data_IF_500112340865
#
_entry.id   IF_500112340865
#
_cell.length_a   1.000
_cell.length_b   1.000
_cell.length_c   1.000
_cell.angle_alpha   90.00
_cell.angle_beta   90.00
_cell.angle_gamma   90.00
#
_symmetry.space_group_name_H-M   'P 1'
#
loop_
_entity.id
_entity.type
_entity.pdbx_description
1 polymer ?
#
# COMPACT_ATOMS: atom_id res chain seq x y z
N UNK A 1 13.54 -2.99 18.26
CA UNK A 1 12.66 -2.09 16.50
C UNK A 1 12.90 -0.49 17.22
N UNK A 2 12.00 -0.28 18.30
CA UNK A 2 12.64 1.32 19.22
C UNK A 2 13.65 1.86 19.90
N UNK A 3 14.27 2.62 19.51
CA UNK A 3 15.30 3.22 20.69
C UNK A 3 15.05 3.34 22.55
N UNK A 4 15.72 2.69 23.46
CA UNK A 4 15.99 2.82 24.31
C UNK A 4 15.91 4.17 25.29
N UNK A 5 15.42 4.72 26.49
CA UNK A 5 15.38 5.68 27.13
C UNK A 5 14.16 6.22 27.29
N UNK A 6 13.94 7.03 28.55
CA UNK A 6 12.37 7.76 28.86
C UNK A 6 11.98 8.80 27.49
N UNK A 7 12.75 9.50 26.70
CA UNK A 7 12.38 10.26 26.30
C UNK A 7 11.76 9.17 24.74
N UNK A 8 12.14 8.47 23.87
CA UNK A 8 11.52 7.74 23.14
C UNK A 8 10.32 6.60 23.94
N UNK A 9 10.60 6.12 25.59
CA UNK A 9 8.98 5.78 25.94
C UNK A 9 8.15 6.79 26.47
N UNK A 10 7.87 8.31 26.51
CA UNK A 10 7.14 9.21 26.75
C UNK A 10 6.60 9.71 25.32
N UNK A 11 7.20 9.76 24.11
CA UNK A 11 6.97 10.81 23.22
C UNK A 11 7.37 9.75 22.08
N UNK A 12 7.79 8.29 21.73
CA UNK A 12 7.63 7.52 20.77
C UNK A 12 9.08 7.55 20.12
N UNK A 13 8.79 6.57 18.75
CA UNK A 13 10.22 7.04 17.99
C UNK A 13 9.81 7.77 16.73
N UNK A 14 8.73 8.24 16.76
CA UNK A 14 8.01 10.01 15.91
C UNK A 14 7.28 8.84 14.97
N UNK A 15 6.03 9.59 13.92
CA UNK A 15 5.10 8.85 13.31
C UNK A 15 6.17 8.85 11.71
N UNK A 16 5.75 7.54 11.20
CA UNK A 16 6.13 7.04 9.48
C UNK A 16 8.04 6.61 10.05
N UNK A 17 8.18 6.25 11.01
CA UNK A 17 9.39 6.13 11.02
C UNK A 17 9.43 4.18 11.35
N UNK A 18 8.14 3.47 11.75
CA UNK A 18 8.09 2.37 11.49
C UNK A 18 8.59 1.26 10.50
N UNK A 19 8.74 1.61 9.24
CA UNK A 19 9.20 1.29 7.76
C UNK A 19 10.73 0.79 7.76
N UNK A 20 11.37 2.39 7.95
CA UNK A 20 12.77 2.65 8.05
C UNK A 20 12.93 1.52 9.82
N UNK A 21 12.61 1.36 10.55
CA UNK A 21 13.33 0.51 11.80
C UNK A 21 13.04 -0.11 11.83
N UNK A 22 11.98 -1.29 10.80
CA UNK A 22 11.23 -2.79 10.73
C UNK A 22 12.62 -3.25 9.12
N UNK A 23 13.14 -2.14 8.59
CA UNK A 23 13.82 -2.72 7.45
C UNK A 23 15.42 -2.83 8.19
N UNK A 24 15.75 -1.83 8.96
CA UNK A 24 17.49 -1.69 9.37
C UNK A 24 16.93 -2.80 10.95
N UNK A 25 15.90 -2.74 11.84
CA UNK A 25 16.17 -3.11 13.21
C UNK A 25 15.23 -4.88 13.43
N UNK A 26 14.30 -4.91 12.33
CA UNK A 26 13.70 -6.28 12.48
C UNK A 26 14.23 -7.55 12.22
N UNK A 27 13.96 -8.47 12.97
CA UNK A 27 14.44 -10.21 11.99
C UNK A 27 13.91 -10.19 10.99
N UNK A 28 12.60 -10.10 10.98
CA UNK A 28 11.56 -10.04 9.90
C UNK A 28 12.14 -10.09 8.53
N UNK A 29 11.40 -10.83 7.76
CA UNK A 29 11.65 -10.55 6.23
C UNK A 29 11.14 -8.88 6.04
N UNK A 30 12.68 -8.22 5.41
CA UNK A 30 12.54 -6.76 4.85
C UNK A 30 11.98 -6.75 3.84
N UNK A 31 11.13 -5.86 3.77
CA UNK A 31 10.25 -5.25 2.47
C UNK A 31 11.68 -4.70 1.26
N UNK A 32 11.37 -5.36 0.06
CA UNK A 32 12.19 -4.83 -0.92
C UNK A 32 12.09 -3.09 -1.13
N UNK A 33 13.01 -2.89 -2.00
CA UNK A 33 13.40 -1.23 -2.19
C UNK A 33 13.00 -1.03 -3.42
N UNK A 34 12.87 -0.07 -3.97
CA UNK A 34 12.56 0.52 -5.45
C UNK A 34 13.53 1.94 -5.32
N UNK A 35 14.16 1.99 -6.27
CA UNK A 35 14.85 3.52 -6.65
C UNK A 35 15.15 3.69 -7.97
N UNK A 36 14.41 4.98 -8.76
CA UNK A 36 14.96 5.44 -9.87
C UNK A 36 16.25 5.97 -9.60
N UNK A 37 17.22 5.39 -10.60
CA UNK A 37 18.82 6.01 -10.43
C UNK A 37 18.76 6.31 -12.22
N UNK A 38 20.07 6.87 -11.99
CA UNK A 38 20.22 7.65 -13.45
C UNK A 38 22.01 7.31 -13.74
N UNK A 39 22.08 7.01 -14.71
CA UNK A 39 23.34 6.39 -15.44
C UNK A 39 23.42 7.02 -16.75
N UNK A 40 24.59 8.49 -16.92
CA UNK A 40 25.01 8.85 -18.36
C UNK A 40 24.16 9.59 -18.47
N UNK A 41 23.07 10.18 -18.06
CA UNK A 41 21.73 11.08 -18.86
C UNK A 41 20.39 9.75 -18.60
N UNK A 42 20.57 8.20 -18.69
CA UNK A 42 19.61 7.58 -18.98
C UNK A 42 19.11 7.05 -17.71
N UNK A 43 17.82 7.53 -17.26
CA UNK A 43 17.20 7.12 -16.14
C UNK A 43 16.05 5.51 -16.15
N UNK A 44 16.36 4.96 -15.25
CA UNK A 44 16.00 3.46 -15.06
C UNK A 44 15.47 2.87 -13.93
N UNK A 45 14.33 2.22 -13.45
CA UNK A 45 14.03 1.69 -12.59
C UNK A 45 15.08 0.60 -11.80
N UNK A 46 15.16 0.44 -10.65
CA UNK A 46 16.24 -0.23 -9.28
C UNK A 46 15.19 -0.99 -8.50
N UNK A 47 15.22 -2.23 -8.68
CA UNK A 47 15.09 -2.98 -8.02
C UNK A 47 15.53 -3.69 -6.88
N UNK A 48 15.49 -3.98 -5.37
CA UNK A 48 15.95 -4.36 -4.53
C UNK A 48 15.43 -5.63 -4.30
N UNK A 49 16.16 -6.46 -3.37
CA UNK A 49 15.10 -8.21 -2.70
C UNK A 49 14.68 -7.66 -1.57
N UNK A 50 13.86 -8.67 -1.03
CA UNK A 50 13.01 -8.96 0.20
C UNK A 50 11.63 -9.50 -0.35
N UNK A 51 11.05 -9.08 0.93
CA UNK A 51 9.16 -9.39 0.49
C UNK A 51 9.33 -9.12 -0.42
N UNK A 52 7.94 -9.48 -2.06
CA UNK A 52 7.81 -9.25 -2.89
C UNK A 52 7.22 -7.91 -2.94
N UNK A 53 7.65 -6.67 -3.41
CA UNK A 53 6.72 -5.17 -4.13
C UNK A 53 6.54 -5.20 -5.52
N UNK A 54 5.54 -4.70 -5.87
CA UNK A 54 5.08 -4.85 -7.24
C UNK A 54 5.20 -3.55 -8.04
N UNK A 55 6.04 -2.98 -9.39
CA UNK A 55 6.18 -1.75 -9.88
C UNK A 55 4.82 -1.73 -10.69
N UNK A 56 3.88 -0.80 -10.30
CA UNK A 56 2.21 -1.49 -11.41
C UNK A 56 1.85 -0.11 -11.98
N UNK A 57 1.70 -0.30 -13.42
CA UNK A 57 0.69 0.98 -13.57
C UNK A 57 -0.71 0.32 -14.39
N UNK A 58 -1.80 0.92 -14.74
CA UNK A 58 -3.02 0.28 -15.02
C UNK A 58 -2.75 0.34 -16.36
N UNK A 59 -3.26 -0.54 -17.44
CA UNK A 59 -3.36 -0.95 -18.40
C UNK A 59 -4.44 -1.54 -18.84
N UNK A 60 -5.01 -0.86 -20.31
CA UNK A 60 -6.02 -1.02 -21.17
C UNK A 60 -5.92 -2.29 -22.30
N UNK A 61 -6.18 -3.56 -21.46
CA UNK A 61 -5.95 -4.64 -22.62
C UNK A 61 -7.82 -5.29 -22.96
N UNK A 62 -7.87 -6.06 -23.81
CA UNK A 62 -8.79 -6.52 -24.34
C UNK A 62 -8.81 -8.04 -24.46
N UNK A 63 -9.28 -8.83 -23.61
CA UNK A 63 -9.20 -10.36 -23.44
C UNK A 63 -9.32 -11.10 -25.18
N UNK A 64 -8.60 -12.53 -24.95
CA UNK A 64 -8.45 -12.95 -26.31
C UNK A 64 -7.16 -12.59 -26.74
N UNK A 65 -6.63 -11.22 -26.67
CA UNK A 65 -6.04 -10.72 -27.63
C UNK A 65 -4.29 -11.34 -27.32
N UNK A 66 -3.14 -11.14 -28.01
CA UNK A 66 -1.82 -11.10 -28.08
C UNK A 66 -1.53 -10.34 -27.62
N UNK A 67 -0.03 -9.93 -26.93
CA UNK A 67 0.09 -8.44 -26.80
C UNK A 67 2.15 -8.92 -26.87
N UNK A 68 2.82 -8.21 -27.42
CA UNK A 68 4.44 -7.75 -27.33
C UNK A 68 4.64 -7.30 -25.94
N UNK A 69 5.31 -7.83 -25.26
CA UNK A 69 5.75 -7.06 -24.06
C UNK A 69 7.87 -7.40 -24.46
N UNK A 70 8.27 -5.92 -24.56
CA UNK A 70 9.71 -5.76 -24.22
C UNK A 70 10.43 -4.85 -23.17
N UNK A 71 11.64 -5.21 -22.89
CA UNK A 71 11.98 -4.62 -21.94
C UNK A 71 13.25 -4.66 -21.95
N UNK A 72 14.40 -3.96 -21.22
CA UNK A 72 15.51 -3.73 -20.71
C UNK A 72 16.11 -4.55 -19.37
N UNK A 73 17.26 -5.67 -19.23
CA UNK A 73 17.24 -5.97 -17.72
C UNK A 73 18.32 -5.57 -17.94
N UNK A 74 18.87 -5.56 -16.36
CA UNK A 74 20.54 -5.53 -16.06
C UNK A 74 20.80 -5.73 -14.61
N UNK A 75 21.51 -6.35 -14.74
CA UNK A 75 21.67 -7.43 -13.06
C UNK A 75 22.88 -8.02 -12.95
N UNK A 76 23.64 -7.81 -12.01
CA UNK A 76 24.97 -8.80 -11.10
C UNK A 76 24.99 -9.50 -11.54
N UNK A 77 24.23 -10.49 -10.94
CA UNK A 77 24.14 -11.74 -10.84
C UNK A 77 23.10 -12.51 -11.98
N UNK A 78 23.64 -13.90 -12.87
CA UNK A 78 23.18 -15.09 -13.69
C UNK A 78 21.89 -15.72 -12.99
N UNK A 79 20.95 -15.63 -13.83
CA UNK A 79 19.96 -16.38 -13.17
C UNK A 79 18.56 -16.07 -13.23
N UNK A 80 17.32 -15.98 -12.37
CA UNK A 80 16.23 -14.70 -12.90
C UNK A 80 16.69 -13.70 -12.67
N UNK A 81 15.96 -12.63 -13.42
CA UNK A 81 15.72 -11.18 -13.30
C UNK A 81 14.50 -10.49 -12.86
N UNK A 82 13.90 -9.84 -13.80
CA UNK A 82 12.71 -9.42 -13.29
C UNK A 82 11.39 -10.40 -13.97
N UNK A 83 10.29 -10.37 -12.75
CA UNK A 83 8.94 -10.73 -13.34
C UNK A 83 7.88 -9.94 -13.90
N UNK A 84 7.46 -10.15 -14.60
CA UNK A 84 6.28 -9.11 -15.35
C UNK A 84 5.15 -9.78 -15.39
N UNK A 85 3.89 -9.55 -14.88
CA UNK A 85 2.72 -9.74 -14.88
C UNK A 85 1.77 -8.52 -15.66
N UNK A 86 0.74 -9.30 -16.42
CA UNK A 86 -0.23 -8.44 -16.52
C UNK A 86 -1.46 -9.47 -15.48
N UNK A 87 -2.11 -8.88 -14.63
CA UNK A 87 -3.31 -8.68 -13.53
C UNK A 87 -4.31 -7.96 -13.40
N UNK A 88 -5.69 -8.88 -12.97
CA UNK A 88 -6.81 -8.00 -13.05
C UNK A 88 -6.33 -7.68 -11.08
N UNK A 89 -6.14 -6.81 -11.30
CA UNK A 89 -5.99 -6.22 -9.45
C UNK A 89 -6.87 -4.47 -9.20
N UNK A 90 -8.25 -4.12 -8.49
CA UNK A 90 -8.46 -3.42 -7.61
C UNK A 90 -7.49 -2.62 -6.25
N UNK A 91 -6.54 -3.21 -5.89
CA UNK A 91 -6.32 -2.47 -4.80
C UNK A 91 -4.66 -3.40 -4.87
N UNK A 92 -4.89 -4.24 -3.68
CA UNK A 92 -3.88 -5.15 -3.23
C UNK A 92 -3.91 -6.92 -4.01
N UNK A 93 -4.76 -7.29 -3.79
CA UNK A 93 -4.88 -8.64 -4.24
C UNK A 93 -5.18 -8.82 -5.86
N UNK A 94 -4.15 -9.53 -6.04
CA UNK A 94 -4.37 -10.39 -7.72
C UNK A 94 -5.11 -11.02 -7.84
N UNK A 95 -5.89 -10.81 -8.53
CA UNK A 95 -6.71 -11.75 -9.74
C UNK A 95 -6.30 -12.78 -10.43
N UNK A 96 -6.56 -13.03 -11.73
CA UNK A 96 -6.27 -13.59 -12.58
C UNK A 96 -4.86 -13.38 -12.96
N UNK A 97 -3.86 -13.72 -13.37
CA UNK A 97 -2.74 -13.29 -13.92
C UNK A 97 -1.94 -14.11 -14.95
N UNK A 98 -1.46 -13.41 -16.09
CA UNK A 98 -0.17 -14.15 -16.74
C UNK A 98 1.26 -12.94 -16.30
N UNK A 99 1.92 -14.06 -16.62
CA UNK A 99 3.88 -13.46 -16.49
C UNK A 99 4.51 -14.22 -16.94
N UNK A 100 5.71 -13.14 -17.19
CA UNK A 100 6.38 -13.71 -17.69
C UNK A 100 8.08 -13.49 -17.19
N UNK A 101 8.95 -14.02 -16.95
CA UNK A 101 10.20 -13.85 -16.13
C UNK A 101 11.18 -13.74 -17.15
N UNK A 102 11.92 -12.60 -17.23
CA UNK A 102 13.67 -12.45 -17.56
C UNK A 102 14.52 -13.30 -17.17
N UNK A 103 15.24 -13.88 -18.07
CA UNK A 103 16.59 -14.47 -17.28
C UNK A 103 17.70 -13.69 -17.66
N UNK A 104 18.08 -13.62 -16.52
CA UNK A 104 19.93 -12.83 -17.24
C UNK A 104 20.82 -13.48 -17.40
N UNK A 105 21.03 -13.84 -18.42
CA UNK A 105 22.49 -14.25 -19.22
C UNK A 105 23.99 -13.90 -17.68
N UNK A 106 24.75 -14.76 -18.17
CA UNK A 106 26.15 -14.40 -17.53
C UNK A 106 26.51 -13.51 -18.30
N UNK A 107 27.18 -12.40 -17.09
CA UNK A 107 27.79 -11.20 -18.34
C UNK A 107 28.09 -10.29 -17.11
N UNK A 108 29.08 -9.31 -17.73
CA UNK A 108 29.38 -7.69 -16.83
C UNK A 108 28.62 -6.86 -16.56
N UNK A 109 27.34 -7.13 -16.07
CA UNK A 109 26.46 -6.13 -15.84
C UNK A 109 25.68 -5.19 -16.83
N UNK A 110 25.95 -5.89 -18.42
CA UNK A 110 25.53 -5.21 -19.28
C UNK A 110 23.82 -5.12 -19.56
N UNK A 111 23.42 -4.31 -20.27
CA UNK A 111 21.73 -4.58 -20.69
C UNK A 111 21.94 -5.40 -21.74
N UNK A 112 20.50 -6.38 -21.35
CA UNK A 112 19.94 -7.24 -22.04
C UNK A 112 18.23 -6.91 -22.36
N UNK A 113 18.17 -7.49 -24.00
CA UNK A 113 17.21 -7.06 -24.05
C UNK A 113 16.30 -8.17 -24.33
N UNK A 114 14.55 -8.27 -23.31
CA UNK A 114 13.83 -9.05 -23.50
C UNK A 114 12.94 -9.12 -24.16
N UNK A 115 11.91 -10.00 -24.91
CA UNK A 115 10.90 -10.01 -25.56
C UNK A 115 9.92 -11.60 -25.82
N UNK A 116 8.68 -10.92 -25.69
CA UNK A 116 7.57 -12.38 -25.53
C UNK A 116 6.29 -12.00 -25.60
N UNK A 117 5.57 -12.48 -26.13
CA UNK A 117 4.57 -12.78 -27.08
C UNK A 117 3.50 -12.60 -25.74
N UNK A 118 2.59 -12.31 -24.92
CA UNK A 118 2.16 -12.32 -23.76
C UNK A 118 -0.08 -12.29 -24.47
N UNK A 119 -0.77 -13.91 -23.84
CA UNK A 119 -1.85 -14.14 -24.31
C UNK A 119 -2.67 -13.60 -23.03
N UNK A 120 -3.74 -12.11 -23.92
CA UNK A 120 -4.47 -11.75 -22.51
C UNK A 120 -5.35 -12.85 -21.82
N UNK A 121 -5.25 -13.84 -22.62
CA UNK A 121 -6.63 -15.12 -22.23
C UNK A 121 -8.26 -14.40 -21.72
N UNK A 122 -8.05 -14.71 -20.57
CA UNK A 122 -9.51 -14.12 -19.60
C UNK A 122 -9.62 -12.89 -19.34
N UNK A 123 -8.31 -12.38 -19.14
CA UNK A 123 -7.77 -11.03 -18.59
C UNK A 123 -8.73 -9.43 -19.42
N UNK A 124 -9.09 -9.05 -18.34
CA UNK A 124 -9.92 -7.69 -18.95
C UNK A 124 -11.48 -8.17 -19.54
N UNK A 125 -11.60 -9.56 -19.52
CA UNK A 125 -13.04 -10.05 -19.64
C UNK A 125 -14.31 -9.15 -18.85
N UNK A 126 -15.39 -9.76 -19.13
CA UNK A 126 -16.59 -9.21 -18.31
C UNK A 126 -17.07 -7.82 -19.21
N UNK A 127 -18.77 -7.39 -18.32
CA UNK A 127 -18.90 -6.46 -19.01
C UNK A 127 -18.75 -4.95 -17.79
N UNK A 128 -18.79 -3.59 -18.26
CA UNK A 128 -18.39 -2.64 -17.84
C UNK A 128 -18.58 -2.46 -16.34
N UNK A 129 -19.48 -3.38 -15.43
CA UNK A 129 -19.42 -3.26 -14.16
C UNK A 129 -19.12 -4.44 -13.43
N UNK A 130 -18.74 -5.31 -14.10
CA UNK A 130 -17.65 -6.74 -13.71
C UNK A 130 -16.49 -6.07 -13.96
N UNK A 131 -16.23 -5.53 -15.00
CA UNK A 131 -14.38 -5.55 -15.56
C UNK A 131 -13.84 -5.39 -14.44
N UNK A 132 -12.76 -5.87 -13.79
CA UNK A 132 -11.53 -5.89 -12.93
C UNK A 132 -10.67 -4.93 -13.87
N UNK A 133 -9.69 -3.69 -13.09
CA UNK A 133 -8.96 -3.20 -14.09
C UNK A 133 -7.41 -4.54 -13.79
N UNK A 134 -6.97 -4.13 -14.88
CA UNK A 134 -5.70 -4.90 -15.15
C UNK A 134 -4.42 -4.12 -15.34
N UNK A 135 -3.08 -4.41 -14.17
CA UNK A 135 -2.01 -3.63 -13.95
C UNK A 135 -0.84 -4.79 -14.99
N UNK A 136 -0.40 -3.98 -15.38
CA UNK A 136 0.93 -4.45 -15.78
C UNK A 136 2.15 -4.28 -14.23
N UNK A 137 2.49 -5.02 -13.80
CA UNK A 137 3.21 -5.49 -12.75
C UNK A 137 4.82 -5.83 -12.55
N UNK A 138 5.85 -4.96 -12.37
CA UNK A 138 7.50 -5.63 -12.32
C UNK A 138 7.44 -5.94 -10.84
N UNK A 139 7.95 -6.73 -10.77
CA UNK A 139 8.63 -7.41 -9.35
C UNK A 139 10.13 -8.40 -9.72
N UNK A 140 10.99 -8.31 -8.52
CA UNK A 140 12.24 -8.50 -8.35
C UNK A 140 12.28 -10.26 -8.63
N UNK A 141 12.75 -11.17 -9.31
CA UNK A 141 12.49 -12.41 -9.25
C UNK A 141 14.07 -13.18 -9.10
N UNK A 142 14.91 -12.10 -8.77
CA UNK A 142 16.51 -12.35 -8.71
C UNK A 142 16.80 -12.72 -7.44
N UNK A 143 17.64 -13.04 -7.06
CA UNK A 143 18.77 -12.98 -5.43
C UNK A 143 19.73 -11.66 -5.66
N UNK A 144 19.62 -10.75 -6.11
CA UNK A 144 20.04 -9.58 -6.25
C UNK A 144 19.46 -8.08 -6.48
N UNK A 145 20.23 -7.26 -7.02
CA UNK A 145 19.02 -6.02 -7.45
C UNK A 145 18.86 -6.32 -8.81
N UNK A 146 17.91 -5.90 -9.36
CA UNK A 146 17.90 -5.61 -10.94
C UNK A 146 17.20 -4.58 -11.36
N UNK A 147 18.22 -4.25 -12.65
CA UNK A 147 17.88 -2.70 -13.23
C UNK A 147 16.39 -3.23 -14.54
N UNK A 148 15.36 -2.10 -14.43
CA UNK A 148 14.53 -2.52 -14.87
C UNK A 148 14.17 -1.13 -16.16
N UNK A 149 14.40 -1.48 -17.39
CA UNK A 149 14.02 -0.07 -18.75
C UNK A 149 13.24 -0.16 -19.76
N UNK A 150 13.29 0.75 -20.39
CA UNK A 150 12.68 0.59 -22.11
C UNK A 150 11.61 -0.35 -22.02
N UNK A 151 10.12 -0.02 -20.93
CA UNK A 151 8.98 -1.30 -20.70
C UNK A 151 7.88 -0.67 -21.85
N UNK A 152 8.01 -1.54 -22.96
CA UNK A 152 6.78 -1.75 -23.55
C UNK A 152 5.84 -3.05 -23.61
N UNK A 153 5.12 -2.71 -23.67
CA UNK A 153 3.60 -3.45 -23.57
C UNK A 153 2.95 -2.79 -25.37
N UNK A 154 3.13 -3.73 -26.02
CA UNK A 154 2.16 -3.30 -27.33
C UNK A 154 1.09 -4.36 -27.88
N UNK A 155 0.24 -3.90 -28.18
CA UNK A 155 -1.05 -4.72 -29.10
C UNK A 155 -0.46 -5.72 -30.23
N UNK A 156 -1.17 -6.25 -30.96
CA UNK A 156 -0.65 -6.68 -32.26
C UNK A 156 -0.76 -5.38 -33.07
N UNK A 157 -1.88 -4.34 -33.15
CA UNK A 157 -1.39 -3.42 -33.96
C UNK A 157 0.12 -2.60 -34.04
N UNK A 158 0.75 -3.01 -33.27
CA UNK A 158 1.77 -2.31 -33.07
C UNK A 158 1.16 -1.28 -31.65
N UNK A 159 0.29 -0.51 -31.43
CA UNK A 159 -0.14 0.38 -30.28
C UNK A 159 0.27 0.19 -28.98
N UNK A 160 0.83 0.85 -28.85
CA UNK A 160 1.46 1.05 -27.30
C UNK A 160 0.71 1.61 -26.36
N UNK A 161 0.39 0.65 -25.33
CA UNK A 161 -0.29 0.56 -23.98
C UNK A 161 0.13 0.52 -23.07
N UNK A 162 1.61 0.61 -22.69
CA UNK A 162 2.33 0.60 -21.71
C UNK A 162 2.66 2.28 -21.70
N UNK A 163 3.04 3.18 -20.54
CA UNK A 163 3.50 4.51 -20.05
C UNK A 163 4.59 4.53 -19.84
N UNK A 164 5.31 5.76 -19.85
CA UNK A 164 6.56 6.32 -19.38
C UNK A 164 7.49 4.59 -18.82
N UNK A 165 7.32 3.93 -19.66
CA UNK A 165 8.82 2.86 -19.54
C UNK A 165 10.02 2.92 -19.54
N UNK A 166 10.44 4.40 -19.96
CA UNK A 166 11.53 4.57 -19.76
C UNK A 166 12.20 5.46 -18.70
N UNK A 167 10.92 5.67 -17.92
CA UNK A 167 10.80 6.44 -16.16
C UNK A 167 12.11 7.57 -16.81
N UNK A 168 11.76 8.57 -17.90
CA UNK A 168 11.99 9.90 -17.93
C UNK A 168 11.58 10.49 -17.25
N UNK A 169 10.00 10.59 -16.72
CA UNK A 169 9.34 11.16 -16.59
C UNK A 169 8.88 10.65 -14.90
N UNK A 170 10.31 9.91 -13.86
CA UNK A 170 9.94 9.67 -13.21
C UNK A 170 8.66 8.60 -12.96
N UNK A 171 8.27 8.24 -11.98
CA UNK A 171 7.07 7.57 -11.67
C UNK A 171 5.82 7.59 -12.30
N UNK A 172 5.55 8.32 -13.05
CA UNK A 172 4.65 8.98 -13.82
C UNK A 172 3.95 7.46 -14.50
N UNK A 173 2.65 7.31 -13.99
CA UNK A 173 1.81 6.55 -13.84
C UNK A 173 2.21 5.32 -13.01
N UNK A 174 3.03 4.56 -12.83
CA UNK A 174 4.14 4.08 -11.80
C UNK A 174 3.88 3.71 -10.66
N UNK A 175 3.02 2.89 -9.94
CA UNK A 175 2.78 3.27 -8.37
C UNK A 175 3.31 1.98 -7.89
N UNK A 176 4.04 1.56 -6.58
CA UNK A 176 4.12 0.64 -5.53
C UNK A 176 3.24 -0.26 -5.25
N UNK A 177 2.92 -1.71 -5.08
CA UNK A 177 1.96 -2.13 -3.91
C UNK A 177 2.45 -3.26 -3.80
N UNK A 178 1.84 -3.96 -2.58
CA UNK A 178 3.02 -4.96 -1.74
C UNK A 178 1.75 -6.31 -1.63
N UNK A 179 1.85 -7.22 -1.39
CA UNK A 179 0.99 -8.39 -0.66
C UNK A 179 0.93 -8.58 0.36
N UNK A 180 2.34 -8.29 1.60
CA UNK A 180 2.98 -8.08 2.17
C UNK A 180 3.05 -6.77 2.90
N UNK A 181 1.88 -6.63 3.71
CA UNK A 181 1.82 -4.93 4.74
C UNK A 181 2.96 -5.06 5.69
N UNK A 182 2.94 -6.18 6.49
CA UNK A 182 3.67 -6.47 7.95
C UNK A 182 4.95 -5.43 7.80
N UNK A 183 5.85 -5.35 7.28
CA UNK A 183 7.36 -4.18 7.35
C UNK A 183 6.60 -2.81 6.99
N UNK A 184 5.58 -2.42 6.77
CA UNK A 184 5.20 -0.87 6.40
C UNK A 184 4.60 -0.21 7.62
N UNK A 185 3.54 -1.03 8.21
CA UNK A 185 2.77 -0.80 9.28
C UNK A 185 2.77 -1.54 10.36
N UNK A 186 2.48 -0.95 11.85
CA UNK A 186 2.10 -1.86 12.79
C UNK A 186 0.48 -2.35 12.47
N UNK A 187 -0.07 -3.61 12.66
CA UNK A 187 -1.73 -3.86 12.55
C UNK A 187 -2.58 -3.20 13.66
N UNK A 188 -1.61 -3.29 15.17
CA UNK A 188 -2.56 -2.65 16.50
C UNK A 188 -2.77 -1.10 16.53
N UNK A 189 -3.97 -0.43 16.34
CA UNK A 189 -3.54 0.49 16.94
C UNK A 189 -2.92 1.34 18.01
N UNK A 190 -3.59 0.84 18.80
CA UNK A 190 -2.34 1.06 20.29
C UNK A 190 -1.23 0.53 20.22
N UNK A 191 -0.90 -0.07 19.62
CA UNK A 191 0.64 -0.36 19.39
C UNK A 191 1.58 0.54 18.40
N UNK A 192 0.58 0.78 17.37
CA UNK A 192 0.76 1.96 16.35
C UNK A 192 1.53 3.45 17.27
N UNK A 193 0.33 3.33 17.89
CA UNK A 193 0.48 4.82 18.74
C UNK A 193 1.43 4.55 19.69
N UNK A 194 1.85 3.70 20.42
CA UNK A 194 2.67 3.13 21.38
C UNK A 194 4.00 3.54 20.94
N UNK A 195 4.23 3.00 19.97
CA UNK A 195 5.36 3.18 18.72
C UNK A 195 5.63 4.17 18.53
N UNK A 196 4.84 5.21 17.82
CA UNK A 196 4.80 6.14 17.43
C UNK A 196 5.03 7.59 17.67
N UNK A 197 4.14 7.77 18.75
CA UNK A 197 4.08 8.99 19.92
C UNK A 197 4.33 8.66 21.12
N UNK A 198 4.19 7.41 21.84
CA UNK A 198 4.24 6.58 23.22
C UNK A 198 3.72 6.75 23.88
N UNK A 199 3.95 6.54 24.99
CA UNK A 199 2.85 6.85 25.85
C UNK A 199 1.86 8.18 26.59
N UNK A 200 2.72 8.96 25.69
CA UNK A 200 1.61 10.23 26.45
C UNK A 200 0.78 10.39 24.89
N UNK A 201 1.17 9.93 23.56
CA UNK A 201 0.33 9.79 23.03
C UNK A 201 -0.97 8.65 23.04
N UNK A 202 -0.50 7.48 23.77
CA UNK A 202 -1.67 6.98 23.79
C UNK A 202 -1.97 7.34 24.88
N UNK A 203 -2.13 7.60 25.74
CA UNK A 203 -2.72 8.06 27.11
C UNK A 203 -3.99 9.30 26.56
N UNK A 204 -3.45 10.37 25.58
CA UNK A 204 -3.95 11.12 25.23
C UNK A 204 -5.45 11.24 24.17
N UNK A 205 -5.03 9.69 23.53
CA UNK A 205 -5.96 8.86 22.22
C UNK A 205 -6.87 8.30 22.98
N UNK A 206 -6.35 7.47 24.36
CA UNK A 206 -7.17 6.68 25.29
C UNK A 206 -7.98 7.95 25.97
N UNK A 207 -7.94 8.86 26.64
CA UNK A 207 -8.34 9.90 27.47
C UNK A 207 -9.68 10.14 26.53
N UNK A 208 -9.25 10.81 25.20
CA UNK A 208 -9.93 11.29 24.20
C UNK A 208 -11.11 10.03 24.20
N UNK A 209 -10.92 9.18 23.75
CA UNK A 209 -12.04 8.02 23.53
C UNK A 209 -12.37 7.87 24.51
N UNK A 210 -11.92 7.43 25.70
CA UNK A 210 -12.51 7.31 27.16
C UNK A 210 -13.77 8.54 27.21
N UNK A 211 -13.57 10.12 27.01
CA UNK A 211 -14.27 10.72 27.67
C UNK A 211 -15.87 10.72 26.41
N UNK A 212 -14.99 10.55 25.16
CA UNK A 212 -16.07 10.13 24.22
C UNK A 212 -17.55 9.45 24.73
N UNK A 213 -16.69 7.70 24.94
CA UNK A 213 -17.46 6.65 25.28
C UNK A 213 -18.22 7.00 26.35
N UNK A 214 -18.10 7.47 27.59
CA UNK A 214 -18.26 7.83 28.98
C UNK A 214 -19.57 8.83 28.33
N UNK A 215 -19.38 10.26 27.68
CA UNK A 215 -20.19 11.05 27.59
C UNK A 215 -21.25 10.38 26.95
N UNK A 216 -21.49 9.80 26.18
CA UNK A 216 -22.41 9.23 24.75
C UNK A 216 -22.92 8.15 25.65
N UNK A 217 -22.32 7.12 26.17
CA UNK A 217 -22.61 6.27 27.11
C UNK A 217 -24.14 7.00 28.17
N UNK A 218 -23.48 7.80 28.78
CA UNK A 218 -24.76 8.82 29.53
C UNK A 218 -25.46 9.23 28.92
N UNK A 219 -25.82 9.81 27.63
CA UNK A 219 -26.68 10.27 27.17
C UNK A 219 -27.55 8.84 26.14
N UNK A 220 -27.23 7.78 26.19
CA UNK A 220 -27.94 6.52 25.66
C UNK A 220 -28.78 6.20 27.18
N UNK A 221 -28.01 6.19 27.92
CA UNK A 221 -28.81 5.50 29.47
C UNK A 221 -29.72 6.63 29.62
N UNK A 222 -29.80 7.54 29.15
CA UNK A 222 -31.29 9.01 29.43
C UNK A 222 -32.03 8.40 28.23
N UNK A 223 -32.17 7.66 27.63
CA UNK A 223 -33.12 7.35 26.59
C UNK A 223 -32.77 7.91 25.13
N UNK A 224 -31.52 8.93 24.85
CA UNK A 224 -31.44 9.33 23.40
C UNK A 224 -31.18 8.86 22.66
N UNK A 225 -31.35 7.89 21.80
CA UNK A 225 -31.45 6.95 20.40
C UNK A 225 -30.48 7.38 19.38
N UNK A 226 -30.01 8.72 19.24
CA UNK A 226 -29.12 8.90 18.29
C UNK A 226 -27.49 8.72 19.26
N UNK A 227 -27.63 8.92 20.51
CA UNK A 227 -26.71 8.36 21.36
C UNK A 227 -26.22 7.33 21.48
N UNK A 228 -27.10 6.43 21.27
CA UNK A 228 -27.24 4.81 21.23
C UNK A 228 -26.83 4.55 20.18
N UNK A 229 -26.77 4.91 19.34
CA UNK A 229 -26.46 4.49 17.85
C UNK A 229 -24.41 5.16 17.05
N UNK A 230 -24.05 5.80 18.30
CA UNK A 230 -22.92 6.62 18.29
C UNK A 230 -22.25 5.75 18.82
N UNK A 231 -23.02 5.47 19.94
CA UNK A 231 -21.96 4.53 21.22
C UNK A 231 -21.90 2.91 20.72
N UNK A 232 -22.54 2.67 19.58
CA UNK A 232 -22.97 1.54 19.35
C UNK A 232 -21.67 1.29 18.01
N UNK A 233 -22.01 2.69 17.18
CA UNK A 233 -21.02 2.70 16.22
C UNK A 233 -19.19 2.55 16.35
N UNK A 234 -19.32 3.54 17.79
CA UNK A 234 -17.78 3.81 18.42
C UNK A 234 -17.29 2.56 18.72
N UNK A 235 -18.18 1.65 19.25
CA UNK A 235 -18.09 0.43 20.42
C UNK A 235 -17.53 -0.34 18.79
N UNK A 236 -18.26 -0.69 17.85
CA UNK A 236 -17.49 -1.57 16.15
C UNK A 236 -16.40 -0.86 15.88
N UNK A 237 -16.10 0.49 15.69
CA UNK A 237 -14.50 1.23 15.08
C UNK A 237 -13.81 0.52 16.22
N UNK A 238 -14.01 1.00 17.91
CA UNK A 238 -12.55 0.29 18.49
C UNK A 238 -12.36 -0.87 19.07
N UNK A 239 -13.09 -1.88 18.80
CA UNK A 239 -13.25 -3.09 18.31
C UNK A 239 -11.98 -3.80 17.38
N UNK A 240 -12.07 -3.13 16.34
CA UNK A 240 -11.35 -3.14 14.75
C UNK A 240 -9.49 -2.44 15.46
N UNK A 241 -10.31 -1.42 16.19
CA UNK A 241 -8.80 -0.81 16.44
C UNK A 241 -7.66 -1.65 17.29
N UNK A 242 -8.30 -2.30 17.95
CA UNK A 242 -7.43 -3.71 18.32
C UNK A 242 -6.27 -4.17 17.54
N UNK A 243 -7.24 -4.66 16.52
CA UNK A 243 -6.37 -5.72 15.39
C UNK A 243 -6.03 -4.93 14.09
N UNK A 244 -6.37 -3.80 13.76
CA UNK A 244 -6.08 -2.65 12.44
C UNK A 244 -5.83 -1.75 13.09
N UNK A 245 -5.12 -0.64 12.32
CA UNK A 245 -4.50 0.74 12.23
C UNK A 245 -5.21 1.59 11.38
N UNK A 246 -6.56 2.05 12.40
CA UNK A 246 -7.41 2.64 11.57
C UNK A 246 -6.56 4.57 11.73
N UNK A 247 -5.63 4.81 11.97
CA UNK A 247 -5.49 6.18 11.62
C UNK A 247 -4.15 6.21 10.56
N UNK A 248 -3.93 4.91 10.34
CA UNK A 248 -2.96 5.34 9.05
C UNK A 248 -3.53 6.26 7.79
N UNK A 249 -4.95 5.73 7.65
CA UNK A 249 -5.72 6.71 6.66
C UNK A 249 -6.24 7.67 7.54
N UNK A 250 -6.25 9.09 6.41
CA UNK A 250 -6.68 10.17 7.68
C UNK A 250 -7.95 10.35 7.28
N UNK A 251 -8.78 9.44 6.67
CA UNK A 251 -10.09 9.80 6.49
C UNK A 251 -10.48 8.83 7.23
N UNK A 252 -10.01 7.43 7.71
CA UNK A 252 -10.78 6.82 9.02
C UNK A 252 -9.91 7.43 10.42
N UNK A 253 -9.27 8.33 10.77
CA UNK A 253 -8.87 9.26 11.93
C UNK A 253 -9.79 9.81 11.63
N UNK A 254 -10.14 10.52 11.16
CA UNK A 254 -11.54 12.09 10.80
C UNK A 254 -12.62 11.05 11.21
N UNK A 255 -13.02 9.89 10.82
CA UNK A 255 -14.18 9.20 11.00
C UNK A 255 -14.10 9.07 13.00
N UNK A 256 -13.46 8.51 13.19
CA UNK A 256 -13.04 8.06 14.67
C UNK A 256 -13.17 9.17 15.32
N UNK A 257 -12.40 10.51 15.20
CA UNK A 257 -12.75 11.64 15.58
C UNK A 257 -14.07 12.48 15.79
N UNK A 258 -14.67 12.52 14.24
CA UNK A 258 -15.68 12.42 14.16
C UNK A 258 -17.11 11.74 15.44
N UNK A 259 -16.99 10.57 15.38
CA UNK A 259 -17.78 9.86 15.86
C UNK A 259 -17.62 10.07 17.88
N UNK A 260 -16.38 10.45 18.24
CA UNK A 260 -15.96 10.82 19.62
C UNK A 260 -16.69 12.33 19.56
N UNK A 261 -16.34 13.25 18.79
CA UNK A 261 -16.61 14.30 18.91
C UNK A 261 -17.92 14.14 19.02
N UNK A 262 -19.11 13.78 18.56
CA UNK A 262 -19.96 13.68 18.53
C UNK A 262 -20.97 13.59 19.55
N UNK A 263 -20.42 12.83 20.05
CA UNK A 263 -20.63 12.17 21.57
C UNK A 263 -20.24 12.88 22.89
N UNK A 264 -19.15 14.38 21.99
CA UNK A 264 -18.72 15.01 23.30
C UNK A 264 -20.18 16.29 23.21
N UNK A 265 -20.15 16.64 21.75
CA UNK A 265 -21.14 18.11 21.09
C UNK A 265 -22.77 17.94 21.35
N UNK A 266 -23.17 16.62 21.26
CA UNK A 266 -24.62 16.68 20.65
C UNK A 266 -25.41 16.75 22.37
N UNK A 267 -25.07 18.54 22.98
CA UNK A 267 -25.61 18.60 24.41
C UNK A 267 -26.69 19.79 23.61
N UNK A 268 -27.63 19.96 23.94
CA UNK A 268 -28.82 20.78 24.42
C UNK A 268 -29.68 21.24 23.39
N UNK A 269 -30.70 20.39 22.72
CA UNK A 269 -31.74 21.48 22.24
C UNK A 269 -33.45 21.17 22.47
N UNK A 270 -33.26 20.02 23.46
CA UNK A 270 -34.61 19.49 24.29
C UNK A 270 -34.85 20.69 24.97
N UNK A 271 -33.75 20.95 25.83
CA UNK A 271 -34.70 22.07 26.38
C UNK A 271 -35.09 23.55 26.39
N UNK A 272 -34.87 24.35 25.00
CA UNK A 272 -35.43 25.28 24.27
C UNK A 272 -36.80 25.10 23.31
N UNK A 273 -37.66 25.18 24.14
CA UNK A 273 -39.22 25.30 23.43
C UNK A 273 -40.15 23.85 23.09
N UNK A 274 -41.02 24.06 24.04
CA UNK A 274 -42.45 24.33 23.69
C UNK A 274 -43.22 24.44 25.45
N UNK A 275 -44.49 25.29 25.30
CA UNK A 275 -44.80 26.87 25.78
C UNK A 275 -45.12 26.43 27.49
#
# INVERSE_FOLDING_TARGET
>A
MRDQGLITALLGMGIGRFPETHYWRSSEPKATSYRLESERGNTFLRLGTGNPLYMEQFILIAAGEEYLLQLGVRGPQAGKGVSVSLCEKLLLTSGRCVFKTADLAEGDGQWQSQQWHLSSGELGSGGWLARRPVKLSLANASQGRVDVDNVRLLAADGTRISHNGDFEQGLDRWFFSVDQDLPWHVWSMPVAILFDQGWLGLVAMAALIGLGMTRTARRALTGDAWAGAVLAALSGVLVITLLDTVIDAPRFLLLLLLLTWTGWAGGSRADRGAP
#
